data_IF_504320109912
#
_entry.id   IF_504320109912
#
_cell.length_a   1.000
_cell.length_b   1.000
_cell.length_c   1.000
_cell.angle_alpha   90.00
_cell.angle_beta   90.00
_cell.angle_gamma   90.00
#
_symmetry.space_group_name_H-M   'P 1'
#
loop_
_entity.id
_entity.type
_entity.pdbx_description
1 polymer ?
#
# COMPACT_ATOMS: atom_id res chain seq x y z
N UNK A 1 8.15 28.81 -20.22
CA UNK A 1 7.90 29.75 -19.40
C UNK A 1 6.53 29.15 -19.20
N UNK A 2 6.07 27.79 -19.53
CA UNK A 2 4.69 27.27 -18.95
C UNK A 2 4.91 26.59 -17.28
N UNK A 3 6.60 26.13 -17.76
CA UNK A 3 6.46 25.61 -15.85
C UNK A 3 6.88 27.03 -15.04
N UNK A 4 7.51 27.87 -15.04
CA UNK A 4 7.15 29.01 -14.50
C UNK A 4 6.17 29.62 -14.38
N UNK A 5 4.93 29.78 -15.02
CA UNK A 5 3.54 30.22 -14.71
C UNK A 5 3.08 29.52 -13.65
N UNK A 6 3.47 27.57 -14.25
CA UNK A 6 2.61 26.74 -13.33
C UNK A 6 3.43 26.93 -11.88
N UNK A 7 4.93 27.52 -11.55
CA UNK A 7 5.56 27.68 -10.37
C UNK A 7 4.34 29.28 -9.68
N UNK A 8 4.09 30.11 -10.75
CA UNK A 8 3.50 31.21 -10.28
C UNK A 8 2.00 30.58 -9.58
N UNK A 9 1.46 29.73 -10.78
CA UNK A 9 0.33 29.49 -9.88
C UNK A 9 0.06 28.82 -8.53
N UNK A 10 0.82 28.05 -7.83
CA UNK A 10 0.75 27.14 -7.08
C UNK A 10 1.71 28.24 -5.97
N UNK A 11 2.34 29.34 -6.35
CA UNK A 11 2.57 30.41 -5.29
C UNK A 11 1.40 31.11 -4.93
N UNK A 12 0.56 31.77 -5.98
CA UNK A 12 -0.29 32.19 -5.57
C UNK A 12 -1.50 31.81 -4.58
N UNK A 13 -1.87 30.71 -4.85
CA UNK A 13 -2.31 29.85 -3.88
C UNK A 13 -1.63 28.79 -2.98
N UNK A 14 -0.76 29.30 -2.34
CA UNK A 14 0.27 28.42 -1.35
C UNK A 14 -0.21 27.33 -1.38
N UNK A 15 0.30 26.74 -2.37
CA UNK A 15 0.52 25.32 -2.81
C UNK A 15 1.87 24.72 -2.59
N UNK A 16 2.39 23.84 -2.33
CA UNK A 16 3.52 23.25 -1.65
C UNK A 16 3.90 22.19 -2.13
N UNK A 17 4.38 22.72 -3.73
CA UNK A 17 4.68 22.15 -5.10
C UNK A 17 5.22 23.25 -5.97
N UNK A 18 6.81 22.53 -6.42
CA UNK A 18 7.19 23.04 -7.43
C UNK A 18 7.65 22.28 -8.61
N UNK A 19 7.21 22.98 -9.99
CA UNK A 19 7.95 22.10 -11.10
C UNK A 19 9.23 22.70 -11.16
N UNK A 20 10.23 21.38 -11.86
CA UNK A 20 11.66 21.54 -12.54
C UNK A 20 11.65 21.27 -13.62
N UNK A 21 12.18 21.39 -14.23
CA UNK A 21 12.73 20.80 -15.92
C UNK A 21 13.22 19.82 -15.22
N UNK A 22 13.43 18.70 -16.02
CA UNK A 22 14.25 17.41 -15.51
C UNK A 22 15.23 17.12 -17.05
N UNK A 23 14.44 17.14 -18.33
CA UNK A 23 15.03 16.80 -19.40
C UNK A 23 13.57 17.39 -20.58
N UNK A 24 13.94 18.28 -21.53
CA UNK A 24 13.53 18.70 -22.63
C UNK A 24 14.10 17.97 -24.07
N UNK A 25 13.33 17.36 -24.70
CA UNK A 25 14.01 16.47 -26.17
C UNK A 25 12.52 16.82 -27.03
N UNK A 26 13.25 16.12 -28.53
CA UNK A 26 12.44 16.60 -29.39
C UNK A 26 12.51 15.06 -29.49
N UNK A 27 10.84 14.56 -29.78
CA UNK A 27 10.74 13.07 -30.78
C UNK A 27 10.27 13.49 -31.78
N UNK A 28 11.18 12.12 -32.92
CA UNK A 28 10.34 12.05 -33.84
C UNK A 28 9.40 11.65 -34.09
N UNK A 29 8.15 12.54 -33.93
CA UNK A 29 6.48 11.60 -33.20
C UNK A 29 6.01 12.73 -34.70
N UNK A 30 4.57 11.96 -35.55
CA UNK A 30 3.66 12.61 -36.14
C UNK A 30 2.65 12.63 -35.65
N UNK A 31 2.16 13.83 -35.12
CA UNK A 31 0.45 13.86 -34.14
C UNK A 31 -0.58 13.37 -34.78
N UNK A 32 -1.52 12.82 -34.46
CA UNK A 32 -2.66 11.84 -34.69
C UNK A 32 -3.77 12.55 -35.23
N UNK A 33 -3.89 13.96 -34.70
CA UNK A 33 -4.83 15.27 -35.05
C UNK A 33 -5.90 14.19 -33.16
N UNK A 34 -5.81 13.47 -32.33
CA UNK A 34 -6.43 13.72 -31.36
C UNK A 34 -5.91 13.64 -30.56
N UNK A 35 -5.76 14.47 -29.42
CA UNK A 35 -5.10 15.18 -28.14
C UNK A 35 -4.82 13.41 -27.13
N UNK A 36 -6.06 12.80 -27.27
CA UNK A 36 -6.25 11.71 -26.58
C UNK A 36 -5.53 10.33 -27.22
N UNK A 37 -5.76 9.99 -28.45
CA UNK A 37 -4.97 9.47 -29.03
C UNK A 37 -3.36 9.25 -28.82
N UNK A 38 -2.77 10.78 -29.20
CA UNK A 38 -1.50 11.28 -28.92
C UNK A 38 -1.09 10.92 -27.47
N UNK A 39 -1.97 11.15 -26.57
CA UNK A 39 -1.29 10.90 -25.10
C UNK A 39 -1.49 9.44 -24.84
N UNK A 40 -1.87 8.84 -25.30
CA UNK A 40 -2.05 7.19 -25.17
C UNK A 40 -0.58 6.62 -25.86
N UNK A 41 -0.62 6.55 -26.97
CA UNK A 41 1.09 6.52 -27.64
C UNK A 41 2.15 7.28 -26.99
N UNK A 42 1.94 8.71 -25.92
CA UNK A 42 2.75 8.51 -25.66
C UNK A 42 3.30 8.42 -24.02
N UNK A 43 2.22 7.52 -23.82
CA UNK A 43 2.17 6.47 -22.58
C UNK A 43 2.51 5.20 -22.43
N UNK A 44 2.16 4.68 -23.51
CA UNK A 44 2.01 3.29 -23.91
C UNK A 44 3.63 2.64 -23.57
N UNK A 45 4.52 1.23 -23.64
CA UNK A 45 5.85 1.57 -23.63
C UNK A 45 5.97 0.45 -25.04
N UNK A 46 5.43 -0.08 -25.88
CA UNK A 46 6.04 -1.13 -26.84
C UNK A 46 4.74 -0.66 -27.53
N UNK A 47 4.12 0.09 -27.83
CA UNK A 47 3.48 0.19 -29.04
C UNK A 47 4.03 0.75 -30.55
N UNK A 48 4.98 0.68 -30.68
CA UNK A 48 5.37 1.51 -31.87
C UNK A 48 5.86 2.97 -31.82
N UNK A 49 5.12 3.59 -30.87
CA UNK A 49 5.24 4.96 -30.79
C UNK A 49 5.89 5.96 -29.74
N UNK A 50 7.45 6.47 -30.26
CA UNK A 50 7.91 7.27 -28.85
C UNK A 50 8.75 6.00 -28.06
N UNK A 51 8.60 4.93 -27.89
CA UNK A 51 9.13 3.72 -27.09
C UNK A 51 10.19 4.37 -26.28
N UNK A 52 10.95 5.06 -27.08
CA UNK A 52 12.64 5.58 -26.21
C UNK A 52 12.13 6.40 -24.89
N UNK A 53 11.02 7.08 -24.94
CA UNK A 53 10.92 8.36 -24.19
C UNK A 53 11.08 7.61 -22.90
N UNK A 54 10.77 6.38 -22.44
CA UNK A 54 10.20 5.52 -20.98
C UNK A 54 12.04 5.15 -20.35
N UNK A 55 13.18 5.12 -21.33
CA UNK A 55 14.50 5.11 -20.93
C UNK A 55 15.07 6.80 -20.85
N UNK A 56 14.14 7.18 -21.41
CA UNK A 56 14.77 8.76 -21.11
C UNK A 56 14.36 9.59 -19.41
N UNK A 57 12.83 8.63 -19.53
CA UNK A 57 12.23 9.40 -18.06
C UNK A 57 13.08 8.41 -16.59
N UNK A 58 13.32 7.53 -17.14
CA UNK A 58 13.70 6.77 -16.12
C UNK A 58 15.24 7.21 -15.79
N UNK A 59 15.89 7.24 -16.96
CA UNK A 59 17.55 8.01 -16.82
C UNK A 59 17.85 9.34 -16.64
N UNK A 60 16.68 10.26 -16.33
CA UNK A 60 16.66 11.55 -15.72
C UNK A 60 16.05 11.77 -14.52
N UNK A 61 15.03 10.50 -13.95
CA UNK A 61 14.47 10.23 -12.92
C UNK A 61 12.84 11.94 -12.86
N UNK A 62 12.43 11.42 -14.28
CA UNK A 62 11.09 12.72 -14.44
C UNK A 62 10.11 12.17 -13.55
N UNK A 63 9.59 13.04 -12.82
CA UNK A 63 7.81 12.53 -11.97
C UNK A 63 6.95 12.32 -13.40
N UNK A 64 6.98 13.31 -13.78
CA UNK A 64 6.05 13.52 -14.75
C UNK A 64 6.19 13.73 -16.09
N UNK A 65 5.87 13.30 -17.67
CA UNK A 65 6.18 13.29 -18.67
C UNK A 65 5.17 13.91 -19.08
N UNK A 66 5.23 15.31 -20.18
CA UNK A 66 4.28 16.19 -20.89
C UNK A 66 5.09 16.34 -22.89
N UNK A 67 3.82 15.95 -23.34
CA UNK A 67 4.29 16.03 -24.60
C UNK A 67 3.24 17.51 -25.20
N UNK A 68 4.35 17.97 -25.25
CA UNK A 68 4.06 19.24 -26.64
C UNK A 68 3.51 18.90 -27.90
N UNK A 69 2.40 19.43 -28.16
CA UNK A 69 2.13 19.34 -29.93
C UNK A 69 0.82 20.37 -30.70
N UNK A 70 1.64 20.74 -31.92
CA UNK A 70 1.25 21.95 -32.75
C UNK A 70 -0.82 21.45 -32.77
N UNK A 71 -0.97 20.10 -32.96
CA UNK A 71 -2.22 20.11 -33.54
C UNK A 71 -3.10 18.95 -33.07
N UNK A 72 -4.40 19.01 -32.38
CA UNK A 72 -4.95 18.69 -31.42
C UNK A 72 -6.44 19.48 -31.81
N UNK A 73 -7.41 17.87 -31.12
CA UNK A 73 -9.06 18.12 -30.93
C UNK A 73 -9.68 19.15 -29.59
N UNK A 74 -8.32 18.67 -28.47
CA UNK A 74 -8.43 19.77 -27.46
C UNK A 74 -7.19 20.27 -27.29
N UNK A 75 -7.12 21.63 -25.96
CA UNK A 75 -5.98 22.19 -25.78
C UNK A 75 -5.01 20.95 -25.22
N UNK A 76 -5.65 19.80 -24.47
CA UNK A 76 -4.67 19.10 -23.64
C UNK A 76 -5.50 18.00 -23.23
N UNK A 77 -4.86 17.28 -22.77
CA UNK A 77 -5.11 15.41 -22.22
C UNK A 77 -4.12 14.76 -21.36
N UNK A 78 -4.94 14.79 -20.18
CA UNK A 78 -4.14 14.07 -18.87
C UNK A 78 -4.49 12.62 -19.43
N UNK A 79 -3.51 11.94 -19.05
CA UNK A 79 -3.62 10.21 -19.25
C UNK A 79 -4.73 9.39 -18.32
N UNK A 80 -4.30 10.13 -16.71
CA UNK A 80 -5.09 9.65 -15.76
C UNK A 80 -5.71 10.99 -14.53
N UNK A 81 -6.35 10.02 -13.88
CA UNK A 81 -7.09 10.88 -12.89
C UNK A 81 -7.14 10.77 -11.26
N UNK A 82 -6.20 10.49 -9.86
CA UNK A 82 -4.70 10.80 -9.80
C UNK A 82 -3.75 9.82 -10.94
N UNK A 83 -2.81 10.37 -11.27
CA UNK A 83 -2.20 9.27 -11.63
C UNK A 83 -1.05 8.67 -11.25
N UNK A 84 -0.25 7.48 -11.27
CA UNK A 84 0.72 6.63 -10.91
C UNK A 84 2.01 6.87 -11.53
N UNK A 85 2.96 6.36 -11.51
CA UNK A 85 3.96 6.07 -12.92
C UNK A 85 3.94 5.90 -13.88
N UNK A 86 3.22 4.76 -14.51
CA UNK A 86 2.60 4.25 -15.46
C UNK A 86 1.66 5.32 -16.04
N UNK A 87 1.00 6.61 -15.53
CA UNK A 87 0.43 7.06 -16.62
C UNK A 87 0.55 8.48 -15.99
N UNK A 88 1.39 8.60 -15.32
CA UNK A 88 1.77 10.28 -14.98
C UNK A 88 2.19 10.85 -16.47
N UNK A 89 1.54 11.00 -17.63
CA UNK A 89 1.72 11.71 -18.93
C UNK A 89 0.89 12.53 -19.04
N UNK A 90 0.79 13.37 -19.58
CA UNK A 90 -0.29 14.37 -20.74
C UNK A 90 0.14 14.84 -21.66
N UNK A 91 -0.59 14.77 -22.53
CA UNK A 91 -0.52 16.05 -23.94
C UNK A 91 -0.95 17.20 -23.62
N UNK A 92 -0.40 18.33 -24.36
CA UNK A 92 -0.60 19.68 -23.82
C UNK A 92 -0.67 20.34 -25.68
N UNK A 93 -1.14 21.45 -26.29
CA UNK A 93 -1.08 21.90 -27.59
C UNK A 93 0.03 23.22 -27.53
N UNK A 94 1.23 22.93 -27.81
CA UNK A 94 1.92 24.37 -27.24
C UNK A 94 1.40 25.67 -27.57
N UNK A 95 0.18 26.40 -28.19
CA UNK A 95 -0.47 27.37 -28.28
C UNK A 95 -1.13 27.60 -27.63
N UNK A 96 -1.62 26.71 -26.86
CA UNK A 96 -2.53 26.94 -25.48
C UNK A 96 -1.73 26.49 -24.09
N UNK A 97 -0.45 26.57 -23.88
CA UNK A 97 0.43 25.59 -22.92
C UNK A 97 0.45 27.27 -21.81
N UNK A 98 0.38 28.38 -22.43
CA UNK A 98 0.79 29.21 -21.47
C UNK A 98 -0.48 30.63 -21.38
N UNK A 99 -0.65 30.69 -22.52
CA UNK A 99 -1.65 31.88 -22.97
C UNK A 99 -3.49 31.60 -22.10
N UNK A 100 -3.72 29.77 -21.97
CA UNK A 100 -4.53 29.31 -21.43
C UNK A 100 -4.21 28.24 -20.45
N UNK A 101 -3.28 28.49 -19.82
CA UNK A 101 -2.43 27.47 -18.62
C UNK A 101 -2.85 26.05 -18.52
N UNK A 102 -2.59 25.54 -20.02
CA UNK A 102 -2.93 23.91 -20.28
C UNK A 102 -2.11 23.53 -19.50
N UNK A 103 -0.74 23.67 -19.45
CA UNK A 103 0.12 23.00 -19.31
C UNK A 103 0.11 22.81 -17.66
N UNK A 104 -0.52 23.67 -16.84
CA UNK A 104 -0.28 23.52 -15.79
C UNK A 104 -1.84 22.56 -15.27
N UNK A 105 -2.79 22.96 -16.02
CA UNK A 105 -4.08 22.02 -16.18
C UNK A 105 -4.22 20.37 -15.94
N UNK A 106 -3.06 20.27 -17.03
CA UNK A 106 -3.13 18.91 -17.30
C UNK A 106 -2.30 18.20 -15.95
N UNK A 107 -1.56 19.20 -15.38
CA UNK A 107 -0.63 18.13 -14.11
C UNK A 107 -1.67 18.46 -13.36
N UNK A 108 -2.47 19.23 -12.80
CA UNK A 108 -3.12 19.46 -11.75
C UNK A 108 -4.43 17.90 -12.01
N UNK A 109 -4.67 17.40 -13.15
CA UNK A 109 -5.34 16.39 -13.21
C UNK A 109 -4.71 14.78 -13.24
N UNK A 110 -3.40 15.19 -13.96
CA UNK A 110 -2.77 13.92 -12.33
C UNK A 110 -1.96 13.96 -11.59
N UNK A 111 -2.43 15.24 -10.46
CA UNK A 111 -2.64 14.97 -9.13
C UNK A 111 -3.72 14.88 -8.81
N UNK A 112 -5.01 14.49 -9.57
CA UNK A 112 -6.49 14.21 -8.99
C UNK A 112 -7.15 15.45 -8.58
N UNK A 113 -6.85 16.38 -9.59
CA UNK A 113 -7.34 18.02 -9.28
C UNK A 113 -8.50 17.96 -10.53
N UNK A 114 -9.86 17.75 -10.40
CA UNK A 114 -10.90 18.01 -11.28
C UNK A 114 -11.87 18.91 -11.45
N UNK A 115 -12.38 19.05 -12.94
CA UNK A 115 -12.97 20.32 -13.01
C UNK A 115 -13.82 20.60 -12.65
N UNK A 116 -14.66 21.90 -12.79
CA UNK A 116 -16.08 22.17 -11.81
C UNK A 116 -16.71 21.70 -11.56
N UNK A 117 -17.71 21.28 -10.35
CA UNK A 117 -18.35 20.91 -10.04
C UNK A 117 -19.59 20.56 -10.49
N UNK A 118 -20.35 19.67 -10.96
CA UNK A 118 -21.16 19.25 -12.03
C UNK A 118 -20.83 18.95 -13.57
N UNK A 119 -20.07 19.31 -13.66
CA UNK A 119 -19.32 19.00 -15.06
C UNK A 119 -18.62 17.37 -14.79
N UNK A 120 -17.90 17.60 -13.73
CA UNK A 120 -17.25 16.24 -13.40
C UNK A 120 -17.90 16.20 -11.94
N UNK A 121 -18.45 14.37 -11.65
CA UNK A 121 -18.69 14.06 -10.72
C UNK A 121 -18.18 12.94 -9.81
N UNK A 122 -16.92 13.08 -10.08
CA UNK A 122 -15.50 12.21 -9.59
C UNK A 122 -15.33 12.50 -8.44
N UNK A 123 -14.46 11.38 -7.58
CA UNK A 123 -14.08 11.64 -6.21
C UNK A 123 -12.32 11.85 -6.41
N UNK A 124 -12.35 13.20 -4.96
CA UNK A 124 -13.02 13.25 -3.93
C UNK A 124 -14.01 14.53 -4.46
N UNK A 125 -15.12 14.71 -3.84
CA UNK A 125 -15.90 15.75 -4.02
C UNK A 125 -15.46 16.51 -4.43
N UNK A 126 -14.63 17.05 -3.20
CA UNK A 126 -14.15 18.68 -3.04
C UNK A 126 -13.09 19.00 -3.89
N UNK A 127 -12.34 17.96 -4.63
CA UNK A 127 -10.85 18.64 -5.71
C UNK A 127 -11.59 19.07 -6.62
N UNK A 128 -12.65 19.99 -6.61
CA UNK A 128 -13.04 20.46 -8.41
C UNK A 128 -12.48 21.96 -8.50
N UNK A 129 -12.16 22.44 -9.83
CA UNK A 129 -11.89 23.91 -10.32
C UNK A 129 -13.51 24.68 -9.55
N UNK A 130 -13.48 26.06 -9.98
CA UNK A 130 -14.06 26.75 -9.51
C UNK A 130 -14.51 27.94 -10.71
N UNK A 131 -16.11 28.46 -11.35
CA UNK A 131 -16.06 29.59 -12.15
C UNK A 131 -17.04 30.41 -11.03
N UNK A 132 -16.24 31.70 -10.71
CA UNK A 132 -16.68 32.70 -10.78
C UNK A 132 -17.52 33.58 -12.00
N UNK A 133 -19.29 33.23 -11.72
CA UNK A 133 -19.94 33.40 -12.66
C UNK A 133 -20.43 34.75 -11.78
N UNK A 134 -20.40 36.06 -12.20
CA UNK A 134 -20.91 37.48 -12.41
C UNK A 134 -21.78 37.83 -13.78
N UNK A 135 -22.62 38.47 -13.23
CA UNK A 135 -23.84 39.26 -14.36
C UNK A 135 -22.99 40.08 -15.10
N UNK A 136 -21.91 40.26 -14.81
CA UNK A 136 -21.22 40.79 -15.91
C UNK A 136 -20.13 40.19 -16.54
N UNK A 137 -20.48 39.95 -17.90
CA UNK A 137 -19.32 39.12 -18.55
C UNK A 137 -18.06 39.27 -18.22
N UNK A 138 -17.45 40.51 -18.27
CA UNK A 138 -15.94 41.26 -18.01
C UNK A 138 -15.58 40.75 -16.66
N UNK A 139 -16.33 40.27 -15.66
CA UNK A 139 -15.44 39.78 -14.43
C UNK A 139 -15.67 39.02 -13.84
N UNK A 140 -15.98 37.69 -15.50
CA UNK A 140 -16.12 36.36 -14.89
C UNK A 140 -14.54 35.95 -15.29
N UNK A 141 -14.26 34.86 -14.35
CA UNK A 141 -13.07 33.71 -13.87
C UNK A 141 -13.23 32.74 -13.83
N UNK A 142 -12.12 31.99 -14.18
CA UNK A 142 -12.34 30.74 -13.55
C UNK A 142 -10.63 30.23 -12.65
N UNK A 143 -10.88 29.10 -12.22
CA UNK A 143 -9.70 28.80 -11.78
C UNK A 143 -8.87 27.81 -12.84
N UNK A 144 -7.61 27.43 -12.45
CA UNK A 144 -6.91 26.86 -13.22
C UNK A 144 -7.78 24.99 -13.56
N UNK A 145 -8.23 24.55 -12.53
CA UNK A 145 -9.11 23.21 -13.40
C UNK A 145 -10.84 23.69 -13.48
N UNK A 146 -10.67 24.90 -13.74
CA UNK A 146 -12.38 24.94 -14.46
C UNK A 146 -12.46 25.10 -16.09
N UNK A 147 -12.90 23.92 -16.35
CA UNK A 147 -12.80 23.82 -18.02
C UNK A 147 -14.30 24.87 -18.51
N UNK A 148 -14.00 24.70 -19.73
CA UNK A 148 -14.93 25.44 -20.62
C UNK A 148 -16.28 25.21 -20.67
N UNK A 149 -17.46 26.26 -20.20
CA UNK A 149 -18.72 25.41 -20.40
C UNK A 149 -19.29 26.10 -20.54
N UNK A 150 -20.47 26.41 -22.05
CA UNK A 150 -21.01 26.90 -22.52
C UNK A 150 -22.21 28.06 -22.15
N UNK A 151 -22.94 26.99 -20.97
CA UNK A 151 -23.85 27.35 -19.98
C UNK A 151 -23.44 29.00 -19.20
N UNK A 152 -21.61 28.91 -18.69
CA UNK A 152 -21.46 30.57 -18.37
C UNK A 152 -20.83 31.39 -19.40
N UNK A 153 -20.75 30.78 -20.80
CA UNK A 153 -20.44 31.72 -21.76
C UNK A 153 -18.90 31.39 -22.14
N UNK A 154 -18.12 32.02 -23.45
CA UNK A 154 -16.74 31.38 -23.54
C UNK A 154 -15.98 32.89 -23.48
N UNK A 155 -15.96 33.49 -22.36
CA UNK A 155 -15.57 35.10 -22.02
C UNK A 155 -14.71 34.94 -20.38
N UNK A 156 -14.75 33.65 -20.03
CA UNK A 156 -14.04 34.07 -18.22
C UNK A 156 -12.44 33.39 -18.52
N UNK A 157 -11.91 34.40 -18.13
CA UNK A 157 -10.38 34.81 -18.27
C UNK A 157 -9.93 33.63 -17.30
N UNK A 158 -8.89 32.78 -17.61
CA UNK A 158 -8.28 31.35 -17.00
C UNK A 158 -7.16 32.56 -15.91
N UNK A 159 -7.98 32.66 -14.59
CA UNK A 159 -6.78 33.25 -13.95
C UNK A 159 -5.76 32.20 -13.40
N UNK A 160 -4.40 32.41 -12.71
CA UNK A 160 -3.36 31.76 -12.26
C UNK A 160 -3.30 31.74 -10.74
N UNK A 161 -4.51 31.11 -10.48
CA UNK A 161 -4.95 31.09 -9.51
C UNK A 161 -5.63 29.34 -9.05
N UNK A 162 -5.54 28.58 -7.99
CA UNK A 162 -6.22 27.30 -7.73
C UNK A 162 -7.15 27.33 -6.56
N UNK A 163 -8.85 26.39 -6.76
CA UNK A 163 -9.95 27.51 -6.24
C UNK A 163 -9.16 26.79 -4.98
N UNK A 164 -10.08 27.22 -3.67
CA UNK A 164 -9.73 27.72 -2.49
C UNK A 164 -10.98 28.27 -1.40
N UNK A 165 -11.44 27.57 -0.64
CA UNK A 165 -12.58 28.30 -0.39
C UNK A 165 -12.14 29.20 0.75
N UNK A 166 -11.38 29.56 1.41
CA UNK A 166 -10.61 30.33 2.23
C UNK A 166 -9.86 31.54 1.36
N UNK A 167 -9.69 31.48 0.16
CA UNK A 167 -8.91 32.43 -0.11
C UNK A 167 -9.60 33.40 -1.34
N UNK A 168 -9.09 34.90 -1.49
CA UNK A 168 -9.86 35.71 -2.41
C UNK A 168 -8.94 36.27 -3.39
N UNK A 169 -9.64 36.38 -4.27
CA UNK A 169 -9.22 36.99 -5.39
C UNK A 169 -10.14 38.28 -6.27
N UNK A 170 -9.61 39.40 -6.00
CA UNK A 170 -10.06 40.60 -6.49
C UNK A 170 -11.84 41.10 -5.52
N UNK A 171 -11.40 40.36 -4.15
CA UNK A 171 -12.72 40.49 -3.31
C UNK A 171 -13.59 39.26 -3.42
N UNK A 172 -13.74 38.50 -4.42
CA UNK A 172 -14.13 37.41 -4.46
C UNK A 172 -13.77 35.80 -3.86
N UNK A 173 -14.55 35.03 -3.05
CA UNK A 173 -14.05 33.70 -3.05
C UNK A 173 -13.19 33.22 -4.56
N UNK A 174 -12.58 32.34 -3.85
CA UNK A 174 -11.87 31.44 -4.81
C UNK A 174 -12.09 29.87 -4.75
N UNK A 175 -13.17 29.41 -4.47
CA UNK A 175 -13.79 28.32 -4.19
C UNK A 175 -15.24 28.24 -3.17
N UNK A 176 -16.02 27.09 -3.58
CA UNK A 176 -17.10 27.02 -2.47
C UNK A 176 -17.11 25.58 -1.63
N UNK A 177 -17.36 26.02 -0.24
CA UNK A 177 -17.04 24.78 0.63
C UNK A 177 -16.84 23.39 0.30
N UNK A 178 -16.54 22.41 0.50
CA UNK A 178 -16.99 20.93 0.39
C UNK A 178 -16.98 20.82 -1.04
N UNK A 179 -16.58 21.35 -2.20
CA UNK A 179 -16.28 21.10 -3.28
C UNK A 179 -15.71 21.35 -4.38
N UNK A 180 -14.91 22.84 -4.42
CA UNK A 180 -14.14 23.64 -4.55
C UNK A 180 -12.71 23.67 -4.35
N UNK A 181 -11.62 23.17 -3.57
CA UNK A 181 -10.71 22.84 -2.93
C UNK A 181 -9.46 22.45 -3.50
N UNK A 182 -9.21 22.79 -4.87
CA UNK A 182 -8.22 22.22 -5.79
C UNK A 182 -6.78 22.38 -4.62
N UNK A 183 -6.47 23.50 -4.01
CA UNK A 183 -5.52 23.61 -3.27
C UNK A 183 -4.91 22.57 -2.14
N UNK A 184 -6.24 21.74 -1.65
CA UNK A 184 -6.06 21.32 -0.39
C UNK A 184 -5.89 20.14 -1.46
N UNK A 185 -6.40 19.34 -2.49
CA UNK A 185 -6.36 18.40 -3.23
C UNK A 185 -4.72 17.60 -3.65
N UNK A 186 -4.10 19.32 -3.65
CA UNK A 186 -2.50 19.42 -4.72
C UNK A 186 -1.70 19.22 -3.43
N UNK A 187 -1.89 19.68 -2.30
CA UNK A 187 -1.04 19.65 -1.46
C UNK A 187 -1.02 18.23 -0.09
N UNK A 188 -2.34 17.30 -0.43
CA UNK A 188 -2.22 15.87 -0.03
C UNK A 188 -1.36 15.10 -1.13
N UNK A 189 -1.36 15.40 -2.48
CA UNK A 189 -0.74 14.62 -3.35
C UNK A 189 0.31 14.91 -3.52
N UNK A 190 1.08 15.89 -3.13
CA UNK A 190 1.94 16.80 -3.47
C UNK A 190 3.59 15.83 -3.76
N UNK A 191 2.97 15.54 -2.46
CA UNK A 191 4.46 14.16 -2.22
C UNK A 191 4.59 12.71 -3.28
N UNK A 192 3.39 12.33 -3.24
CA UNK A 192 2.83 11.22 -4.28
C UNK A 192 3.57 11.59 -5.48
N UNK A 193 2.65 12.50 -6.05
CA UNK A 193 3.43 12.98 -7.57
C UNK A 193 5.04 13.26 -7.45
N UNK A 194 5.97 13.95 -6.33
CA UNK A 194 7.14 14.01 -6.67
C UNK A 194 7.87 12.90 -6.27
N UNK A 195 7.33 11.60 -5.91
CA UNK A 195 8.15 10.14 -5.68
C UNK A 195 7.52 9.38 -6.84
N UNK A 196 6.93 9.56 -8.16
CA UNK A 196 6.60 8.65 -9.21
C UNK A 196 7.97 8.00 -9.42
N UNK A 197 8.51 6.65 -9.92
CA UNK A 197 9.33 6.15 -9.85
C UNK A 197 9.41 4.87 -10.61
N UNK A 198 9.97 4.44 -11.45
CA UNK A 198 9.89 3.16 -12.34
C UNK A 198 10.11 2.39 -11.13
N UNK A 199 8.83 0.86 -11.06
CA UNK A 199 8.97 -0.02 -10.52
C UNK A 199 9.77 -1.13 -10.90
N UNK A 200 10.90 -1.02 -9.73
CA UNK A 200 12.18 -2.08 -9.56
C UNK A 200 11.57 -3.25 -9.99
N UNK A 201 11.47 -4.49 -10.83
CA UNK A 201 11.54 -6.06 -10.88
C UNK A 201 12.20 -6.45 -10.28
N UNK A 202 12.12 -7.52 -9.69
CA UNK A 202 13.23 -8.37 -9.00
C UNK A 202 12.62 -9.73 -8.99
N UNK A 203 13.53 -10.34 -9.46
CA UNK A 203 13.60 -12.03 -9.22
C UNK A 203 15.22 -12.93 -9.14
N UNK A 204 15.00 -13.98 -8.85
CA UNK A 204 16.08 -14.90 -9.06
C UNK A 204 17.30 -14.81 -7.57
N UNK A 205 18.38 -14.38 -7.65
CA UNK A 205 19.46 -14.53 -6.87
C UNK A 205 20.44 -13.36 -6.85
N UNK A 206 20.62 -12.86 -5.31
CA UNK A 206 21.22 -11.63 -5.12
C UNK A 206 22.21 -12.25 -4.69
N UNK A 207 22.99 -11.80 -5.86
CA UNK A 207 24.55 -11.73 -5.35
C UNK A 207 25.34 -11.14 -4.99
N UNK A 208 24.75 -9.99 -4.59
CA UNK A 208 25.56 -8.48 -4.26
C UNK A 208 24.65 -8.07 -3.30
N UNK A 209 25.51 -7.45 -2.34
CA UNK A 209 24.80 -6.49 -1.59
C UNK A 209 23.86 -5.46 -2.26
N UNK A 210 22.82 -5.32 -1.70
CA UNK A 210 21.83 -4.75 -2.94
C UNK A 210 20.65 -4.24 -1.91
N UNK A 211 20.24 -2.94 -1.92
CA UNK A 211 19.06 -2.15 -1.38
C UNK A 211 18.10 -1.45 -2.27
N UNK A 212 17.15 -2.04 -1.48
CA UNK A 212 15.74 -1.59 -2.36
C UNK A 212 15.30 -0.67 -2.26
N UNK A 213 14.91 0.49 -2.78
CA UNK A 213 14.16 1.83 -2.84
C UNK A 213 13.19 2.15 -3.96
N UNK A 214 11.86 2.48 -3.37
CA UNK A 214 10.80 3.16 -3.94
C UNK A 214 10.38 1.85 -4.12
N UNK A 215 9.06 1.73 -5.53
CA UNK A 215 8.40 1.24 -5.36
C UNK A 215 8.81 -0.56 -6.15
N UNK A 216 8.87 -1.38 -5.74
CA UNK A 216 9.76 -2.63 -5.80
C UNK A 216 9.01 -3.74 -5.97
N UNK A 217 8.99 -4.73 -7.12
CA UNK A 217 7.96 -5.65 -7.53
C UNK A 217 8.76 -7.27 -7.26
N UNK A 218 7.92 -7.84 -6.85
CA UNK A 218 8.70 -9.47 -7.47
C UNK A 218 8.10 -10.10 -8.72
N UNK A 219 8.82 -10.48 -9.46
CA UNK A 219 8.44 -11.15 -10.65
C UNK A 219 8.58 -12.54 -11.07
N UNK A 220 9.69 -13.08 -9.51
CA UNK A 220 10.04 -14.39 -9.49
C UNK A 220 10.32 -14.61 -7.95
N UNK A 221 10.55 -15.66 -7.53
CA UNK A 221 11.16 -16.04 -6.14
C UNK A 221 12.61 -15.12 -6.36
N UNK A 222 12.66 -14.60 -4.95
CA UNK A 222 14.18 -14.01 -4.73
C UNK A 222 15.25 -14.53 -3.74
N UNK A 223 16.23 -15.01 -3.95
CA UNK A 223 16.74 -15.75 -3.15
C UNK A 223 18.23 -15.05 -2.91
N UNK A 224 18.31 -14.67 -1.29
CA UNK A 224 19.61 -13.89 -1.01
C UNK A 224 20.52 -14.96 -0.20
N UNK A 225 21.63 -14.99 -1.41
CA UNK A 225 22.89 -15.65 -1.39
C UNK A 225 23.82 -15.96 0.14
N UNK A 226 24.67 -16.38 0.37
CA UNK A 226 24.60 -16.83 1.64
C UNK A 226 26.39 -15.72 1.59
N UNK A 227 26.43 -14.88 2.79
CA UNK A 227 27.19 -13.90 2.79
C UNK A 227 26.50 -12.23 2.15
N UNK A 228 25.83 -12.76 1.14
CA UNK A 228 24.99 -11.38 0.92
C UNK A 228 24.26 -10.43 1.70
N UNK A 229 24.15 -9.10 1.72
CA UNK A 229 23.03 -8.47 2.68
C UNK A 229 21.57 -8.03 1.77
N UNK A 230 20.80 -8.17 1.58
CA UNK A 230 19.65 -7.40 0.78
C UNK A 230 18.97 -6.39 2.18
N UNK A 231 18.77 -5.40 1.95
CA UNK A 231 18.07 -4.16 2.47
C UNK A 231 17.21 -3.55 1.73
N UNK A 232 15.88 -3.82 2.62
CA UNK A 232 14.41 -3.11 2.35
C UNK A 232 14.61 -1.83 3.02
N UNK A 233 14.79 -0.96 1.99
CA UNK A 233 15.22 0.85 2.86
C UNK A 233 13.62 1.15 3.38
N UNK A 234 13.69 2.10 4.38
CA UNK A 234 12.29 3.05 4.79
C UNK A 234 11.36 3.51 3.22
N UNK A 235 12.33 3.91 2.73
CA UNK A 235 11.17 4.04 1.82
C UNK A 235 11.00 3.34 0.73
N UNK A 236 11.06 2.21 0.59
CA UNK A 236 10.45 0.61 -0.23
C UNK A 236 9.18 0.32 0.09
N UNK A 237 8.71 0.43 -0.82
CA UNK A 237 7.03 -0.55 -1.49
C UNK A 237 7.80 -1.92 -1.95
N UNK A 238 7.54 -2.79 -1.09
CA UNK A 238 8.21 -4.58 -2.03
C UNK A 238 6.27 -5.37 -1.60
N UNK A 239 6.23 -5.26 -3.25
CA UNK A 239 4.91 -6.42 -3.93
C UNK A 239 5.45 -7.20 -4.10
N UNK A 240 4.90 -8.16 -3.35
CA UNK A 240 5.43 -9.97 -3.50
C UNK A 240 5.00 -10.57 -4.56
N UNK A 241 3.71 -10.06 -5.11
CA UNK A 241 2.97 -10.54 -6.34
C UNK A 241 2.65 -12.20 -6.15
N UNK A 242 2.46 -12.77 -5.22
CA UNK A 242 2.36 -14.26 -5.09
C UNK A 242 4.21 -15.28 -5.09
N UNK A 243 5.23 -13.94 -4.73
CA UNK A 243 6.54 -14.78 -4.75
C UNK A 243 6.93 -14.58 -3.47
N UNK A 244 8.34 -14.98 -3.07
CA UNK A 244 9.10 -14.79 -1.80
C UNK A 244 10.22 -14.45 -1.98
N UNK A 245 10.89 -13.64 -0.95
CA UNK A 245 12.02 -13.55 -0.79
C UNK A 245 12.95 -13.93 0.52
N UNK A 246 13.72 -15.39 0.13
CA UNK A 246 14.39 -16.64 0.97
C UNK A 246 15.86 -16.04 1.02
N UNK A 247 16.19 -16.66 2.27
CA UNK A 247 17.74 -16.32 2.63
C UNK A 247 18.17 -18.05 2.46
N UNK A 248 19.12 -17.96 1.75
CA UNK A 248 19.87 -19.22 1.55
C UNK A 248 21.84 -18.99 2.12
N UNK A 249 21.30 -18.19 3.20
CA UNK A 249 22.55 -17.94 4.24
C UNK A 249 22.70 -16.48 3.84
N UNK A 250 21.96 -15.81 3.53
CA UNK A 250 22.04 -14.10 3.45
C UNK A 250 21.21 -13.61 4.17
N UNK A 251 21.98 -12.13 4.72
CA UNK A 251 20.96 -11.54 5.83
C UNK A 251 20.21 -10.98 4.87
N UNK A 252 19.22 -10.21 5.47
CA UNK A 252 17.77 -9.63 5.05
C UNK A 252 17.50 -8.97 6.26
N UNK A 253 17.67 -7.25 5.90
CA UNK A 253 17.13 -5.96 6.44
C UNK A 253 16.30 -5.74 6.46
N UNK A 254 14.79 -5.31 7.53
CA UNK A 254 13.85 -4.55 6.66
C UNK A 254 13.98 -2.85 7.92
N UNK A 255 14.17 -2.34 7.38
CA UNK A 255 14.04 -0.84 7.74
C UNK A 255 12.98 0.01 8.12
N UNK A 256 12.93 0.43 9.46
CA UNK A 256 11.36 1.08 9.81
C UNK A 256 11.16 1.93 8.77
N UNK A 257 9.88 1.72 8.53
CA UNK A 257 9.33 2.32 7.10
C UNK A 257 8.99 1.69 5.88
N UNK A 258 9.77 0.71 5.74
CA UNK A 258 9.34 -0.40 4.18
C UNK A 258 7.80 -0.85 4.63
N UNK A 259 7.19 -1.27 3.33
CA UNK A 259 5.79 -1.32 3.45
C UNK A 259 6.17 -2.95 2.50
N UNK A 260 5.59 -3.81 2.95
CA UNK A 260 5.76 -5.08 2.29
C UNK A 260 3.92 -5.35 2.05
N UNK A 261 4.05 -5.33 0.58
CA UNK A 261 2.33 -5.79 0.12
C UNK A 261 2.17 -7.57 0.42
N UNK A 262 0.98 -8.17 0.02
CA UNK A 262 0.74 -9.54 -0.14
C UNK A 262 1.59 -10.15 0.82
N UNK A 263 2.15 -9.86 2.42
CA UNK A 263 2.72 -10.93 2.93
C UNK A 263 1.63 -11.69 3.92
N UNK A 264 2.21 -13.46 3.84
CA UNK A 264 1.40 -14.11 4.68
C UNK A 264 2.54 -14.03 5.96
N UNK A 265 4.16 -14.48 6.30
CA UNK A 265 4.82 -14.20 7.62
C UNK A 265 6.10 -13.82 6.87
N UNK A 266 7.02 -14.32 8.26
CA UNK A 266 8.13 -13.76 8.02
C UNK A 266 8.58 -14.67 8.88
N UNK A 267 9.62 -15.61 8.62
CA UNK A 267 10.27 -16.35 9.05
C UNK A 267 11.73 -16.20 9.74
N UNK A 268 11.85 -16.26 10.91
CA UNK A 268 12.91 -15.88 11.78
C UNK A 268 13.82 -16.94 12.62
N UNK A 269 14.67 -16.16 12.83
CA UNK A 269 16.00 -16.88 13.52
C UNK A 269 16.51 -16.50 15.07
N UNK A 270 15.85 -16.35 16.06
CA UNK A 270 15.95 -15.28 16.52
C UNK A 270 15.27 -13.87 16.00
N UNK A 271 16.48 -12.74 15.92
CA UNK A 271 16.31 -11.52 14.91
C UNK A 271 16.67 -11.45 13.57
N UNK A 272 17.42 -12.74 12.97
CA UNK A 272 17.41 -12.87 12.09
C UNK A 272 16.32 -12.98 11.09
N UNK A 273 16.47 -12.86 9.69
CA UNK A 273 15.59 -12.92 8.85
C UNK A 273 15.35 -14.12 7.89
N UNK A 274 15.03 -15.16 7.92
CA UNK A 274 14.95 -16.42 6.82
C UNK A 274 14.42 -16.50 5.80
N UNK A 275 13.21 -15.96 5.79
CA UNK A 275 12.58 -14.92 4.42
C UNK A 275 11.64 -14.34 4.79
N UNK A 276 10.90 -13.73 3.81
CA UNK A 276 9.57 -13.20 3.69
C UNK A 276 8.40 -13.87 2.87
N UNK A 277 7.49 -14.27 3.39
CA UNK A 277 6.92 -15.12 2.49
C UNK A 277 5.25 -14.38 2.12
N UNK A 278 5.02 -14.77 0.69
CA UNK A 278 3.56 -14.55 0.44
C UNK A 278 2.29 -15.16 0.26
N UNK A 279 1.41 -14.38 0.93
CA UNK A 279 -0.14 -15.43 0.63
C UNK A 279 -0.01 -16.35 -0.33
N UNK A 280 0.85 -16.90 -1.20
CA UNK A 280 0.62 -17.86 -1.87
C UNK A 280 1.21 -19.26 -1.38
N UNK A 281 1.47 -19.16 -0.16
CA UNK A 281 2.24 -20.03 0.74
C UNK A 281 0.55 -20.56 1.63
N UNK A 282 0.59 -21.49 2.42
CA UNK A 282 0.03 -21.80 3.73
C UNK A 282 1.06 -21.88 5.16
N UNK A 283 0.71 -21.43 6.21
CA UNK A 283 1.05 -21.63 7.35
C UNK A 283 1.50 -23.10 7.41
N UNK A 284 0.59 -24.22 7.36
CA UNK A 284 1.03 -25.20 7.28
C UNK A 284 2.69 -25.69 6.10
N UNK A 285 2.79 -24.78 5.29
CA UNK A 285 4.11 -25.10 4.17
C UNK A 285 4.73 -24.61 4.62
N UNK A 286 4.55 -23.61 5.37
CA UNK A 286 5.72 -22.79 6.28
C UNK A 286 6.56 -23.64 7.46
N UNK A 287 5.33 -24.35 8.30
CA UNK A 287 5.93 -24.94 9.41
C UNK A 287 6.86 -26.19 8.83
N UNK A 288 6.51 -26.90 7.76
CA UNK A 288 7.06 -27.82 6.88
C UNK A 288 8.33 -27.43 6.48
N UNK A 289 9.00 -26.03 6.14
CA UNK A 289 10.28 -25.57 6.17
C UNK A 289 11.04 -25.52 7.14
N UNK A 290 10.16 -24.95 8.37
CA UNK A 290 10.88 -24.51 9.42
C UNK A 290 12.08 -25.08 10.62
N UNK A 291 13.04 -24.48 10.38
CA UNK A 291 13.80 -25.25 11.54
C UNK A 291 13.51 -24.86 12.81
N UNK A 292 14.66 -25.94 13.92
CA UNK A 292 14.57 -26.00 14.87
C UNK A 292 14.65 -24.21 15.70
N UNK A 293 14.44 -23.45 16.38
CA UNK A 293 14.71 -22.22 17.05
C UNK A 293 14.06 -21.34 16.17
N UNK A 294 13.72 -21.46 15.13
CA UNK A 294 12.95 -20.71 14.07
C UNK A 294 10.99 -20.26 14.56
N UNK A 295 10.90 -19.06 14.73
CA UNK A 295 9.60 -18.10 14.80
C UNK A 295 8.83 -18.32 13.15
N UNK A 296 7.32 -18.26 13.28
CA UNK A 296 6.80 -18.33 11.89
C UNK A 296 5.83 -16.73 12.56
N UNK A 297 6.68 -15.76 12.35
CA UNK A 297 5.87 -14.21 12.37
C UNK A 297 4.57 -13.98 11.68
N UNK A 298 3.12 -14.27 11.66
CA UNK A 298 2.77 -14.19 10.83
C UNK A 298 2.10 -12.32 10.61
N UNK A 299 1.52 -12.24 9.69
CA UNK A 299 1.14 -10.71 9.21
C UNK A 299 -0.16 -10.69 9.91
N UNK A 300 -1.29 -9.69 9.66
CA UNK A 300 -2.39 -9.33 10.54
C UNK A 300 -3.14 -10.06 9.68
N UNK A 301 -4.29 -10.84 9.69
CA UNK A 301 -5.18 -11.92 8.72
C UNK A 301 -6.00 -12.24 9.71
N UNK A 302 -6.74 -13.14 8.76
CA UNK A 302 -7.62 -14.70 9.50
C UNK A 302 -7.50 -15.45 8.16
N UNK A 303 -6.79 -16.96 9.00
CA UNK A 303 -6.06 -17.74 7.97
C UNK A 303 -6.99 -18.95 8.24
N UNK A 304 -7.48 -19.64 7.40
CA UNK A 304 -8.92 -21.01 7.51
C UNK A 304 -7.78 -22.02 6.59
N UNK A 305 -7.38 -22.53 7.85
CA UNK A 305 -6.16 -23.87 7.36
C UNK A 305 -6.60 -24.34 8.96
N UNK A 306 -6.34 -25.93 9.01
CA UNK A 306 -6.07 -26.87 10.33
C UNK A 306 -4.16 -26.89 9.64
N UNK A 307 -3.72 -26.26 11.41
CA UNK A 307 -1.96 -26.72 11.60
C UNK A 307 -1.55 -27.65 12.19
N UNK A 308 -0.38 -28.39 11.75
CA UNK A 308 0.25 -29.39 12.95
C UNK A 308 1.45 -28.84 12.74
N UNK A 309 2.33 -28.30 14.27
CA UNK A 309 4.04 -28.28 14.16
C UNK A 309 3.82 -29.52 14.81
N UNK A 310 5.06 -30.51 14.33
CA UNK A 310 5.70 -31.67 14.32
C UNK A 310 7.14 -31.42 14.79
N UNK A 311 7.90 -29.75 14.49
CA UNK A 311 8.65 -29.96 14.59
C UNK A 311 9.49 -29.38 16.11
N UNK A 312 10.78 -29.78 16.61
CA UNK A 312 11.83 -29.11 17.71
C UNK A 312 11.54 -27.60 17.43
N UNK A 313 11.31 -27.41 18.77
CA UNK A 313 11.17 -25.91 19.11
C UNK A 313 11.11 -24.59 17.81
N UNK A 314 9.72 -24.76 17.20
CA UNK A 314 9.19 -24.21 16.57
C UNK A 314 8.08 -23.20 17.42
N UNK A 315 7.88 -21.79 17.11
CA UNK A 315 7.14 -20.80 17.40
C UNK A 315 5.99 -20.49 16.05
N UNK A 316 5.17 -20.07 16.18
CA UNK A 316 3.94 -19.56 15.48
C UNK A 316 3.45 -18.31 16.19
N UNK A 317 3.81 -17.48 15.89
CA UNK A 317 3.25 -15.62 16.41
C UNK A 317 2.55 -15.28 15.10
N UNK A 318 1.53 -14.83 16.15
CA UNK A 318 0.78 -13.78 15.69
C UNK A 318 0.84 -12.43 15.89
N UNK A 319 0.85 -11.28 14.53
CA UNK A 319 0.51 -9.77 15.26
C UNK A 319 -0.35 -9.31 16.13
N UNK A 320 -0.57 -10.22 16.89
CA UNK A 320 -1.65 -9.44 18.04
C UNK A 320 -3.00 -10.63 17.95
N UNK A 321 -3.66 -10.45 19.19
CA UNK A 321 -4.97 -11.39 19.35
C UNK A 321 -6.19 -10.63 18.59
N UNK A 322 -6.28 -9.08 18.01
CA UNK A 322 -6.92 -9.04 17.73
C UNK A 322 -6.67 -8.41 16.31
N UNK A 323 -5.40 -8.89 15.88
CA UNK A 323 -4.83 -8.78 14.54
C UNK A 323 -4.78 -9.92 13.74
N UNK A 324 -4.40 -10.83 14.45
CA UNK A 324 -4.17 -12.39 13.73
C UNK A 324 -5.06 -13.40 14.06
N UNK A 325 -5.65 -13.93 13.20
CA UNK A 325 -6.82 -15.46 13.74
C UNK A 325 -6.52 -16.63 12.68
N UNK A 326 -6.22 -17.69 13.67
CA UNK A 326 -5.88 -18.56 12.89
C UNK A 326 -7.56 -19.46 12.91
N UNK A 327 -8.16 -19.59 11.64
CA UNK A 327 -9.54 -20.05 11.99
C UNK A 327 -9.69 -21.57 11.69
N UNK A 328 -8.73 -22.45 12.51
CA UNK A 328 -8.74 -23.99 12.44
C UNK A 328 -8.28 -24.53 13.43
N UNK A 329 -7.89 -25.73 13.22
CA UNK A 329 -7.17 -26.44 14.13
C UNK A 329 -6.13 -26.35 14.20
N UNK A 330 -5.29 -26.24 15.90
CA UNK A 330 -3.92 -25.79 15.24
C UNK A 330 -3.13 -27.05 16.38
N UNK A 331 -2.56 -27.90 16.02
CA UNK A 331 -1.98 -29.07 16.27
C UNK A 331 -0.60 -29.11 16.99
N UNK A 332 -0.18 -29.09 18.20
CA UNK A 332 1.32 -29.81 18.45
C UNK A 332 1.46 -31.12 18.61
N UNK A 333 2.65 -31.80 17.69
CA UNK A 333 2.39 -33.46 18.34
C UNK A 333 3.87 -33.69 17.90
N UNK A 334 4.14 -34.05 18.94
CA UNK A 334 6.14 -34.51 19.42
C UNK A 334 6.72 -33.05 19.33
N UNK A 335 5.96 -32.02 19.14
CA UNK A 335 6.77 -30.61 18.82
C UNK A 335 7.08 -29.42 20.51
N UNK A 336 8.03 -31.07 21.14
CA UNK A 336 8.84 -30.07 22.04
C UNK A 336 9.24 -28.76 22.48
N UNK A 337 9.27 -27.60 22.93
CA UNK A 337 9.75 -26.54 23.15
C UNK A 337 9.05 -25.60 21.95
N UNK A 338 7.95 -25.91 21.61
CA UNK A 338 7.61 -25.37 20.38
C UNK A 338 6.22 -24.41 21.18
N UNK A 339 6.05 -23.06 20.19
CA UNK A 339 5.04 -22.26 21.03
C UNK A 339 3.76 -21.35 20.38
N UNK A 340 2.77 -20.96 20.48
CA UNK A 340 1.91 -20.45 19.96
C UNK A 340 1.70 -18.87 20.63
N UNK A 341 2.27 -18.35 19.79
CA UNK A 341 2.08 -16.38 20.47
C UNK A 341 1.00 -15.82 19.55
N UNK A 342 0.46 -14.77 20.71
CA UNK A 342 -0.16 -13.04 20.31
C UNK A 342 -0.93 -13.76 18.47
N UNK A 343 -2.20 -14.88 19.07
CA UNK A 343 -2.73 -15.25 17.81
C UNK A 343 -4.33 -15.48 18.54
N UNK A 344 -5.47 -14.98 17.88
CA UNK A 344 -6.97 -15.82 18.04
C UNK A 344 -6.79 -16.78 17.22
N UNK A 345 -7.69 -18.21 17.94
CA UNK A 345 -7.92 -19.36 17.74
C UNK A 345 -9.25 -19.07 17.89
N UNK A 346 -9.95 -19.93 16.24
CA UNK A 346 -11.15 -20.19 16.00
C UNK A 346 -11.63 -21.84 16.90
N UNK A 347 -10.70 -22.60 16.24
CA UNK A 347 -10.27 -24.18 16.60
C UNK A 347 -9.91 -24.61 17.97
N UNK A 348 -9.86 -25.83 18.19
CA UNK A 348 -9.11 -26.55 19.37
C UNK A 348 -7.63 -26.32 18.89
N UNK A 349 -6.92 -26.17 20.29
CA UNK A 349 -5.20 -26.44 20.07
C UNK A 349 -5.76 -27.55 20.95
N UNK A 350 -4.86 -28.43 20.21
CA UNK A 350 -4.41 -29.97 20.38
C UNK A 350 -2.65 -30.03 20.79
N UNK A 351 -2.41 -30.38 22.08
CA UNK A 351 -0.82 -30.86 21.83
C UNK A 351 -1.05 -32.39 22.64
N UNK A 352 -0.28 -32.70 21.66
CA UNK A 352 0.20 -34.77 22.00
C UNK A 352 1.63 -35.20 22.30
N UNK A 353 1.66 -35.55 23.14
CA UNK A 353 3.13 -36.26 23.11
C UNK A 353 4.35 -35.05 23.41
N UNK A 354 4.22 -33.79 23.56
CA UNK A 354 4.42 -32.62 23.68
C UNK A 354 5.00 -32.40 24.99
N UNK A 355 6.57 -31.86 25.02
CA UNK A 355 6.91 -31.30 26.36
C UNK A 355 6.93 -29.96 25.89
N UNK A 356 7.32 -29.26 27.23
CA UNK A 356 7.22 -28.04 27.29
C UNK A 356 6.52 -26.80 26.30
N UNK A 357 5.22 -27.02 25.62
CA UNK A 357 4.79 -26.35 24.59
C UNK A 357 3.76 -24.87 25.54
N UNK A 358 4.26 -23.93 25.01
CA UNK A 358 4.13 -22.52 25.49
C UNK A 358 2.69 -21.88 24.80
N UNK A 359 1.82 -21.94 25.13
CA UNK A 359 0.47 -20.79 24.49
C UNK A 359 0.68 -19.86 25.53
N UNK A 360 0.86 -18.58 24.40
CA UNK A 360 1.27 -16.98 25.63
C UNK A 360 0.79 -16.02 24.44
N UNK A 361 -0.22 -15.50 25.38
CA UNK A 361 -1.07 -14.50 24.87
C UNK A 361 -2.30 -14.89 23.59
N UNK A 362 -3.18 -15.93 23.96
CA UNK A 362 -3.91 -16.67 22.85
C UNK A 362 -4.75 -16.32 23.43
N UNK A 363 -5.76 -15.58 22.10
CA UNK A 363 -7.41 -15.50 22.44
C UNK A 363 -8.09 -16.71 21.57
N UNK A 364 -8.97 -17.24 22.69
CA UNK A 364 -10.27 -18.01 21.88
C UNK A 364 -11.63 -17.25 21.67
N UNK A 365 -11.70 -17.11 20.54
CA UNK A 365 -12.71 -16.53 19.91
C UNK A 365 -14.10 -16.85 19.84
N UNK A 366 -14.29 -18.28 19.46
CA UNK A 366 -15.83 -18.82 19.97
C UNK A 366 -15.01 -19.99 20.66
N UNK A 367 -16.04 -20.60 20.83
CA UNK A 367 -16.41 -21.64 21.90
C UNK A 367 -15.87 -22.94 21.75
N UNK A 368 -15.50 -23.42 20.27
CA UNK A 368 -15.11 -24.22 19.55
C UNK A 368 -13.09 -24.14 19.88
N UNK A 369 -12.66 -23.08 20.52
CA UNK A 369 -11.41 -23.09 21.00
C UNK A 369 -11.44 -23.62 22.58
N UNK A 370 -10.25 -24.48 23.14
CA UNK A 370 -10.28 -25.01 23.69
C UNK A 370 -8.74 -25.68 23.71
N UNK A 371 -7.88 -25.89 25.04
CA UNK A 371 -6.96 -26.57 25.01
C UNK A 371 -7.50 -28.08 25.13
N UNK A 372 -6.59 -29.20 24.63
CA UNK A 372 -6.48 -30.50 25.03
C UNK A 372 -5.32 -31.19 24.94
N UNK A 373 -4.77 -31.73 25.85
CA UNK A 373 -3.49 -32.25 26.18
C UNK A 373 -3.34 -33.84 26.38
N UNK A 374 -2.50 -34.39 25.53
CA UNK A 374 -2.35 -36.07 25.81
C UNK A 374 -0.65 -36.32 26.28
N UNK A 375 -0.65 -36.54 27.21
CA UNK A 375 0.87 -36.73 27.50
C UNK A 375 1.75 -35.85 27.25
N UNK A 376 1.70 -34.67 27.75
CA UNK A 376 2.32 -33.33 27.09
C UNK A 376 2.39 -32.49 28.63
N UNK A 377 3.16 -31.49 28.40
CA UNK A 377 3.65 -30.39 29.71
C UNK A 377 3.14 -29.10 28.95
N UNK A 378 2.00 -28.90 29.41
CA UNK A 378 1.65 -27.51 28.23
C UNK A 378 1.71 -26.04 29.51
N UNK A 379 2.60 -24.98 29.23
CA UNK A 379 2.60 -23.92 30.06
C UNK A 379 1.92 -22.68 29.13
N UNK A 380 0.71 -22.20 29.82
CA UNK A 380 0.05 -21.10 29.56
C UNK A 380 0.03 -19.59 30.40
N UNK A 381 0.32 -18.89 29.47
CA UNK A 381 0.68 -17.10 29.82
C UNK A 381 -0.39 -16.23 29.24
N UNK A 382 -1.06 -15.89 29.50
CA UNK A 382 -1.95 -14.87 29.20
C UNK A 382 -2.91 -15.45 27.90
N UNK A 383 -3.75 -16.69 28.31
CA UNK A 383 -4.78 -16.97 27.80
C UNK A 383 -6.02 -16.45 28.18
N UNK A 384 -7.02 -15.75 27.19
CA UNK A 384 -7.71 -15.23 27.40
C UNK A 384 -9.36 -15.76 26.29
N UNK A 385 -10.16 -16.84 27.18
CA UNK A 385 -11.88 -17.13 26.92
C UNK A 385 -12.66 -16.29 27.01
N UNK A 386 -13.64 -15.15 25.95
CA UNK A 386 -14.61 -14.75 26.48
C UNK A 386 -16.23 -15.54 26.32
N UNK A 387 -16.18 -16.78 25.51
CA UNK A 387 -17.07 -17.14 25.38
C UNK A 387 -17.55 -18.14 27.09
N UNK A 388 -19.42 -17.99 26.77
CA UNK A 388 -19.84 -18.95 27.93
C UNK A 388 -19.99 -20.51 27.15
N UNK A 389 -18.94 -21.04 27.43
CA UNK A 389 -18.78 -22.47 26.81
C UNK A 389 -18.49 -23.59 28.29
N UNK A 390 -18.61 -25.08 27.92
CA UNK A 390 -18.26 -26.35 28.93
C UNK A 390 -16.69 -26.92 28.54
N UNK A 391 -16.24 -26.31 28.21
CA UNK A 391 -14.81 -26.31 27.92
C UNK A 391 -13.55 -25.72 27.46
N UNK A 392 -12.59 -25.77 28.79
CA UNK A 392 -11.33 -25.00 28.87
C UNK A 392 -10.08 -25.43 28.58
N UNK A 393 -10.11 -26.35 29.43
CA UNK A 393 -8.47 -27.30 29.05
C UNK A 393 -9.19 -28.26 29.97
N UNK A 394 -8.19 -29.33 29.05
CA UNK A 394 -8.47 -30.79 28.82
C UNK A 394 -6.93 -31.91 29.31
N UNK A 395 -6.64 -32.07 30.27
CA UNK A 395 -5.43 -33.22 30.34
C UNK A 395 -5.75 -34.57 30.31
N UNK A 396 -5.22 -35.29 29.58
CA UNK A 396 -5.59 -36.49 29.54
C UNK A 396 -4.36 -37.22 30.23
N UNK A 397 -4.06 -38.45 30.31
CA UNK A 397 -3.18 -39.36 31.31
C UNK A 397 -1.89 -39.01 30.52
N UNK A 398 -1.22 -38.47 31.60
CA UNK A 398 0.46 -38.02 31.60
C UNK A 398 0.57 -36.63 31.34
N UNK A 399 -0.68 -35.94 31.41
CA UNK A 399 -0.20 -34.36 31.03
C UNK A 399 -0.11 -33.77 32.19
N UNK A 400 0.24 -32.58 31.66
CA UNK A 400 0.34 -31.35 32.56
C UNK A 400 0.29 -30.05 32.48
N UNK A 401 -0.37 -28.85 33.03
CA UNK A 401 -0.39 -27.30 33.17
C UNK A 401 -0.33 -26.52 33.82
N UNK A 402 0.54 -25.86 33.79
CA UNK A 402 1.31 -24.93 34.40
C UNK A 402 0.57 -23.49 33.93
N UNK A 403 -0.22 -22.87 34.41
CA UNK A 403 -0.91 -21.25 34.43
C UNK A 403 -0.74 -20.47 34.97
N UNK A 404 -0.29 -19.48 34.46
CA UNK A 404 -0.11 -18.16 34.46
C UNK A 404 -0.86 -17.04 33.85
N UNK A 405 -1.08 -15.80 34.85
CA UNK A 405 -1.34 -14.53 33.82
C UNK A 405 -2.95 -14.96 33.33
N UNK A 406 -3.34 -16.48 33.17
CA UNK A 406 -4.61 -16.27 32.60
C UNK A 406 -6.04 -15.74 33.02
N UNK A 407 -6.87 -15.48 32.54
CA UNK A 407 -8.28 -15.25 33.22
C UNK A 407 -8.70 -16.12 31.94
N UNK A 408 -9.81 -17.06 33.00
CA UNK A 408 -11.00 -18.31 32.82
C UNK A 408 -12.03 -17.52 33.69
N UNK A 409 -13.27 -18.25 33.15
CA UNK A 409 -14.25 -18.08 33.76
C UNK A 409 -14.59 -19.89 34.18
N UNK A 410 -15.58 -19.48 35.54
CA UNK A 410 -15.56 -20.77 36.29
C UNK A 410 -17.20 -20.68 36.19
N UNK A 411 -17.98 -22.48 36.34
CA UNK A 411 -18.97 -22.27 36.67
C UNK A 411 -19.16 -23.55 37.74
N UNK A 412 -19.77 -23.63 38.43
CA UNK A 412 -20.27 -24.68 40.14
C UNK A 412 -21.38 -25.35 39.75
N UNK A 413 -21.47 -26.97 39.56
CA UNK A 413 -22.49 -27.78 39.69
C UNK A 413 -23.41 -28.03 40.25
N UNK A 414 -22.93 -27.74 41.77
CA UNK A 414 -23.08 -28.09 43.42
C UNK A 414 -22.02 -29.32 43.93
N UNK A 415 -21.33 -30.01 43.13
CA UNK A 415 -20.15 -30.57 43.14
C UNK A 415 -18.46 -30.15 42.63
N UNK A 416 -19.18 -30.00 41.36
CA UNK A 416 -17.36 -29.63 40.67
C UNK A 416 -17.26 -27.83 40.36
N UNK A 417 -16.47 -27.51 40.61
CA UNK A 417 -15.77 -26.46 40.07
C UNK A 417 -15.16 -26.87 38.90
N UNK A 418 -15.64 -26.24 37.43
CA UNK A 418 -15.17 -26.57 36.37
C UNK A 418 -14.64 -25.13 36.01
N UNK A 419 -13.26 -24.95 35.23
CA UNK A 419 -12.57 -24.05 34.84
C UNK A 419 -12.53 -24.22 33.05
N UNK A 420 -13.04 -22.79 32.69
CA UNK A 420 -13.22 -22.43 31.60
C UNK A 420 -12.54 -21.20 31.24
#
# INVERSE_FOLDING_TARGET
QAIAQANTTYNNSGINVSLNLAYPTQVSYTESGSTETDCYRFTETDDGYMDGIHSLRTQYNADVCVLLISTGDYAGWARFIPADYSTAFCVVRYDYAVNEITFTHEIGHLQGARHQYKLDDGNPLYAHGYYHNDNNPDNRWRTVMAAFDEKYGNTSNRIPYWSDPNSYYSGSVLGIADTSNNKLRLNNTAYTIASLSEPVNISGNVVVNTTLTGNVHLIGNVTVNNGITLTLNSNATINLNSYSIISSGGTITIQSGATINGLLAILKSGNDIKGIYSTSYSIQQLIDICSSGWSINLASGTYTENITNDNYNVAIVGSGTNSTTINGTVTFSGADYSSLKDVAVNGKISVNNSSSVVIDNVKANNSNCYIDAYGSSVTIDDYISEVTQTRGLYAHNGSSFYVDGSSFRYKYDGQHYYVF
#
